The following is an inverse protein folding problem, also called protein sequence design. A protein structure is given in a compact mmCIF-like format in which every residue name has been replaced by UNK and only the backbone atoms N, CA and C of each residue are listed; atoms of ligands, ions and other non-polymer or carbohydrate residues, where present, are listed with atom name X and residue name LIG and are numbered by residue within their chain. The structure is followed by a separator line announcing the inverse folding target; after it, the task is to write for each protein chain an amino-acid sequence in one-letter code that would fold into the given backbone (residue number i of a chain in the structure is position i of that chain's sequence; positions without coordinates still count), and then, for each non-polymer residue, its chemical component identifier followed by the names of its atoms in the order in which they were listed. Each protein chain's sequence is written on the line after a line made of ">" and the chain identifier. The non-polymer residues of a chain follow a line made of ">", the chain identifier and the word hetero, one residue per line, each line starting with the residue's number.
data_IF_906326679311
#
_entry.id   IF_906326679311
#
_cell.length_a   1.000
_cell.length_b   1.000
_cell.length_c   1.000
_cell.angle_alpha   90.00
_cell.angle_beta   90.00
_cell.angle_gamma   90.00
#
_symmetry.space_group_name_H-M   'P 1'
#
loop_
_entity.id
_entity.type
_entity.pdbx_description
1 polymer ?
#
# COMPACT_ATOMS: atom_id res chain seq x y z
N UNK A 1 -38.16 43.46 -15.79
CA UNK A 1 -37.36 43.03 -15.47
C UNK A 1 -37.69 42.45 -13.96
N UNK A 2 -38.21 42.20 -13.06
CA UNK A 2 -38.47 41.32 -11.95
C UNK A 2 -38.69 39.90 -12.34
N UNK A 3 -39.31 39.54 -13.24
CA UNK A 3 -40.00 38.26 -13.52
C UNK A 3 -38.36 37.62 -14.18
N UNK A 4 -37.52 38.15 -14.68
CA UNK A 4 -36.44 37.22 -15.39
C UNK A 4 -35.41 37.01 -13.92
N UNK A 5 -35.22 37.73 -13.07
CA UNK A 5 -34.38 37.90 -11.74
C UNK A 5 -34.95 36.49 -11.21
N UNK A 6 -36.31 35.89 -10.81
CA UNK A 6 -36.91 35.14 -10.12
C UNK A 6 -36.14 33.82 -10.83
N UNK A 7 -36.45 33.83 -12.34
CA UNK A 7 -36.23 32.31 -12.98
C UNK A 7 -34.60 32.36 -12.71
N UNK A 8 -33.65 33.11 -12.95
CA UNK A 8 -32.15 32.90 -12.34
C UNK A 8 -32.24 32.04 -10.89
N UNK A 9 -32.65 32.86 -10.06
CA UNK A 9 -32.67 32.00 -8.80
C UNK A 9 -33.07 31.04 -8.86
N UNK A 10 -34.69 30.31 -9.50
CA UNK A 10 -34.96 29.28 -9.17
C UNK A 10 -34.39 28.38 -10.18
N UNK A 11 -33.50 28.61 -10.95
CA UNK A 11 -32.93 27.57 -11.57
C UNK A 11 -31.33 27.38 -10.75
N UNK A 12 -30.42 28.35 -10.37
CA UNK A 12 -29.80 28.57 -9.21
C UNK A 12 -29.74 27.40 -8.26
N UNK A 13 -30.92 27.33 -7.34
CA UNK A 13 -31.29 26.99 -6.35
C UNK A 13 -31.49 25.38 -7.32
N UNK A 14 -32.15 25.13 -8.17
CA UNK A 14 -32.31 23.59 -8.31
C UNK A 14 -31.07 23.25 -8.70
N UNK A 15 -30.48 23.69 -9.10
CA UNK A 15 -28.76 23.38 -9.51
C UNK A 15 -27.61 22.89 -8.37
N UNK A 16 -28.21 23.14 -7.58
CA UNK A 16 -27.12 23.49 -6.31
C UNK A 16 -27.88 22.37 -5.53
N UNK A 17 -29.05 21.73 -5.36
CA UNK A 17 -29.99 20.79 -4.84
C UNK A 17 -29.39 19.57 -5.60
N UNK A 18 -29.51 19.46 -6.70
CA UNK A 18 -28.90 18.28 -7.35
C UNK A 18 -28.01 17.69 -7.35
N UNK A 19 -26.53 18.78 -6.77
CA UNK A 19 -24.85 19.02 -6.92
C UNK A 19 -25.04 18.12 -5.45
N UNK A 20 -25.67 18.63 -4.29
CA UNK A 20 -25.60 18.08 -2.92
C UNK A 20 -26.75 16.62 -3.08
N UNK A 21 -27.41 16.66 -3.71
CA UNK A 21 -28.18 14.93 -4.05
C UNK A 21 -27.05 14.55 -4.62
N UNK A 22 -26.46 14.76 -5.51
CA UNK A 22 -25.36 13.59 -6.36
C UNK A 22 -24.20 13.56 -5.93
N UNK A 23 -23.48 14.43 -4.68
CA UNK A 23 -22.19 14.27 -3.64
C UNK A 23 -22.61 13.47 -2.25
N UNK A 24 -24.75 13.16 -2.12
CA UNK A 24 -24.62 12.70 -0.89
C UNK A 24 -25.01 10.53 -1.18
N UNK A 25 -25.27 10.82 -2.56
CA UNK A 25 -25.46 9.50 -2.96
C UNK A 25 -23.86 8.96 -3.97
N UNK A 26 -23.13 9.36 -3.98
CA UNK A 26 -22.11 9.10 -4.42
C UNK A 26 -20.94 8.79 -3.42
N UNK A 27 -21.16 10.01 -2.02
CA UNK A 27 -20.32 9.19 -0.79
C UNK A 27 -21.25 8.41 0.19
N UNK A 28 -22.92 7.97 -0.21
CA UNK A 28 -23.18 6.95 0.77
C UNK A 28 -22.90 5.57 0.78
N UNK A 29 -23.30 4.83 2.06
CA UNK A 29 -22.79 3.68 2.21
C UNK A 29 -23.26 2.96 0.72
N UNK A 30 -22.41 1.99 0.32
CA UNK A 30 -22.23 1.14 -1.14
C UNK A 30 -21.16 1.48 -2.45
N UNK A 31 -21.35 2.88 -2.18
CA UNK A 31 -20.44 4.08 -3.16
C UNK A 31 -18.87 3.85 -2.55
N UNK A 32 -19.08 3.93 -1.75
CA UNK A 32 -17.51 4.00 -0.75
C UNK A 32 -17.22 2.51 -1.21
N UNK A 33 -17.61 1.53 -0.88
CA UNK A 33 -17.23 0.20 -1.13
C UNK A 33 -16.94 -0.11 -2.54
N UNK A 34 -17.79 0.12 -3.50
CA UNK A 34 -17.49 0.36 -5.22
C UNK A 34 -16.50 1.09 -5.06
N UNK A 35 -16.17 2.45 -5.07
CA UNK A 35 -14.82 2.86 -4.92
C UNK A 35 -13.81 2.62 -4.67
N UNK A 36 -13.32 1.89 -3.17
CA UNK A 36 -12.51 0.66 -2.31
C UNK A 36 -12.14 -0.19 -3.13
N UNK A 37 -13.17 -0.80 -3.62
CA UNK A 37 -12.81 -2.07 -5.06
C UNK A 37 -11.93 -2.13 -6.21
N UNK A 38 -12.89 -0.74 -6.76
CA UNK A 38 -12.35 -0.45 -7.89
C UNK A 38 -10.95 -0.17 -8.18
N UNK A 39 -10.94 1.15 -6.75
CA UNK A 39 -8.84 1.43 -6.86
C UNK A 39 -8.60 0.09 -5.99
N UNK A 40 -8.67 -1.39 -5.47
CA UNK A 40 -8.12 -2.10 -5.33
C UNK A 40 -7.70 -2.47 -6.86
N UNK A 41 -8.68 -3.15 -7.48
CA UNK A 41 -8.40 -4.25 -8.83
C UNK A 41 -7.53 -3.46 -9.39
N UNK A 42 -7.84 -1.87 -9.72
CA UNK A 42 -6.29 -0.99 -10.85
C UNK A 42 -4.98 -1.26 -10.11
N UNK A 43 -4.87 -1.12 -8.52
CA UNK A 43 -3.59 -1.69 -7.62
C UNK A 43 -3.04 -3.10 -8.09
N UNK A 44 -3.89 -3.72 -8.10
CA UNK A 44 -3.61 -5.21 -8.32
C UNK A 44 -3.57 -5.46 -9.74
N UNK A 45 -3.91 -4.43 -10.51
CA UNK A 45 -3.77 -5.18 -12.01
C UNK A 45 -4.64 -6.33 -12.62
N UNK A 46 -5.84 -6.20 -11.95
CA UNK A 46 -7.08 -7.07 -11.47
C UNK A 46 -7.43 -7.24 -13.42
N UNK A 47 -7.64 -5.76 -14.21
CA UNK A 47 -8.07 -5.67 -15.30
C UNK A 47 -7.27 -5.16 -16.50
N UNK A 48 -6.75 -6.11 -17.22
CA UNK A 48 -5.93 -5.90 -18.27
C UNK A 48 -5.61 -4.66 -18.45
N UNK A 49 -7.11 -3.89 -19.44
CA UNK A 49 -7.33 -2.65 -19.78
C UNK A 49 -6.69 -1.74 -18.82
N UNK A 50 -6.47 -1.44 -17.33
CA UNK A 50 -6.23 -0.53 -16.48
C UNK A 50 -4.80 -0.28 -16.51
N UNK A 51 -4.14 -0.91 -17.24
CA UNK A 51 -2.37 -0.93 -17.30
C UNK A 51 -2.18 -0.21 -18.34
N UNK A 52 -3.21 0.49 -19.20
CA UNK A 52 -2.97 1.37 -20.15
C UNK A 52 -3.23 2.97 -19.90
N UNK A 53 -4.00 3.35 -18.85
CA UNK A 53 -3.80 4.59 -17.90
C UNK A 53 -3.56 4.53 -16.52
N UNK A 54 -2.67 5.83 -16.27
CA UNK A 54 -2.55 5.65 -14.67
C UNK A 54 -3.43 6.79 -13.99
N UNK A 55 -4.46 5.94 -13.54
CA UNK A 55 -5.85 6.25 -13.11
C UNK A 55 -4.96 6.73 -11.26
N UNK A 56 -3.92 6.43 -10.82
CA UNK A 56 -3.35 6.58 -9.63
C UNK A 56 -3.19 7.93 -9.57
N UNK A 57 -2.49 8.28 -10.36
CA UNK A 57 -1.41 9.64 -10.80
C UNK A 57 -1.93 10.78 -9.53
N UNK A 58 -1.44 11.54 -9.13
CA UNK A 58 -1.28 12.61 -8.32
C UNK A 58 -1.50 13.82 -9.17
N UNK A 59 -0.87 13.63 -10.56
CA UNK A 59 -0.97 15.19 -11.13
C UNK A 59 -2.47 15.25 -11.70
N UNK A 60 -3.10 16.17 -11.63
CA UNK A 60 -4.70 16.23 -11.71
C UNK A 60 -4.84 16.33 -13.16
N UNK A 61 -3.92 16.89 -13.67
CA UNK A 61 -4.08 16.91 -15.28
C UNK A 61 -3.95 15.61 -16.24
N UNK A 62 -3.67 14.53 -15.75
CA UNK A 62 -2.86 13.26 -16.07
C UNK A 62 -3.77 12.67 -15.30
N UNK A 63 -4.46 12.40 -14.81
CA UNK A 63 -5.40 11.85 -13.70
C UNK A 63 -6.57 12.08 -14.70
N UNK A 64 -7.52 13.30 -14.96
CA UNK A 64 -8.22 13.21 -15.43
C UNK A 64 -8.42 13.08 -16.81
N UNK A 65 -6.87 12.92 -17.71
CA UNK A 65 -7.12 12.38 -19.11
C UNK A 65 -6.95 10.92 -18.67
N UNK A 66 -5.89 10.14 -18.02
CA UNK A 66 -6.87 8.66 -17.86
C UNK A 66 -8.18 8.31 -17.29
N UNK A 67 -8.75 9.26 -16.90
CA UNK A 67 -9.99 8.93 -16.73
C UNK A 67 -11.18 9.25 -17.84
N UNK A 68 -10.92 9.79 -18.48
CA UNK A 68 -11.74 10.42 -19.64
C UNK A 68 -11.02 9.26 -21.26
N UNK A 69 -9.67 9.28 -21.30
CA UNK A 69 -9.60 8.29 -22.16
C UNK A 69 -9.70 6.46 -21.83
N UNK A 70 -9.79 6.48 -20.53
CA UNK A 70 -9.88 5.22 -20.15
C UNK A 70 -11.23 4.71 -19.22
N UNK A 71 -12.46 5.61 -19.46
CA UNK A 71 -13.81 5.45 -19.46
C UNK A 71 -14.33 4.32 -19.65
N UNK A 72 -13.90 3.33 -20.74
CA UNK A 72 -14.59 2.47 -21.38
C UNK A 72 -14.08 1.26 -19.82
N UNK A 73 -13.24 1.12 -19.64
CA UNK A 73 -12.10 0.61 -18.40
C UNK A 73 -13.18 0.72 -17.36
N UNK A 74 -13.04 2.15 -16.79
CA UNK A 74 -13.70 2.63 -15.80
C UNK A 74 -15.05 1.53 -15.37
N UNK A 75 -15.48 1.85 -16.33
CA UNK A 75 -17.38 1.75 -16.05
C UNK A 75 -17.12 -0.18 -16.69
N UNK A 76 -16.10 -0.86 -17.00
CA UNK A 76 -16.33 -2.29 -16.86
C UNK A 76 -15.95 -2.87 -15.41
N UNK A 77 -15.13 -2.37 -14.68
CA UNK A 77 -14.43 -2.40 -13.53
C UNK A 77 -15.99 -2.39 -12.62
N UNK A 78 -16.96 -0.72 -12.65
CA UNK A 78 -17.75 -0.39 -11.91
C UNK A 78 -18.52 -1.73 -12.32
N UNK A 79 -19.14 -2.09 -13.17
CA UNK A 79 -19.55 -3.29 -13.47
C UNK A 79 -19.56 -4.52 -12.94
N UNK A 80 -18.06 -5.08 -12.99
CA UNK A 80 -18.01 -6.41 -12.24
C UNK A 80 -17.35 -6.18 -10.93
N UNK A 81 -17.12 -4.70 -10.11
CA UNK A 81 -16.73 -4.77 -8.70
C UNK A 81 -17.64 -4.04 -8.03
N UNK A 82 -19.33 -3.58 -8.63
CA UNK A 82 -19.53 -3.14 -7.84
C UNK A 82 -21.37 -3.67 -8.14
N UNK A 83 -21.92 -3.45 -6.68
CA UNK A 83 -23.33 -3.59 -7.32
C UNK A 83 -24.33 -2.96 -8.40
N UNK A 84 -25.11 -3.71 -9.10
CA UNK A 84 -25.58 -3.19 -10.32
C UNK A 84 -25.96 -1.39 -10.40
N UNK A 85 -27.46 -1.54 -9.47
CA UNK A 85 -27.36 0.28 -8.62
C UNK A 85 -26.51 1.35 -9.51
N UNK A 86 -25.74 0.90 -8.30
CA UNK A 86 -23.94 1.86 -8.23
C UNK A 86 -23.78 1.72 -9.33
N UNK A 87 -23.09 0.75 -9.81
CA UNK A 87 -22.48 0.93 -11.38
C UNK A 87 -23.16 1.78 -12.31
N UNK A 88 -24.51 1.50 -12.94
CA UNK A 88 -26.02 2.55 -13.22
C UNK A 88 -25.16 3.70 -12.99
N UNK A 89 -25.66 3.98 -11.63
CA UNK A 89 -25.59 5.29 -11.13
C UNK A 89 -24.40 6.58 -10.99
N UNK A 90 -22.96 5.63 -11.01
CA UNK A 90 -21.56 6.08 -11.76
C UNK A 90 -21.79 5.87 -13.08
N UNK A 91 -22.29 5.16 -14.10
CA UNK A 91 -22.13 5.56 -15.79
C UNK A 91 -23.00 6.55 -15.70
N UNK A 92 -24.12 6.96 -15.39
CA UNK A 92 -25.18 8.16 -15.60
C UNK A 92 -24.22 9.27 -15.32
N UNK A 93 -23.40 9.25 -13.94
CA UNK A 93 -22.99 10.45 -13.41
C UNK A 93 -21.40 10.39 -13.85
N UNK A 94 -20.79 10.02 -15.09
CA UNK A 94 -19.53 9.67 -15.16
C UNK A 94 -18.66 10.97 -15.52
N UNK A 95 -18.80 12.11 -15.39
CA UNK A 95 -18.42 13.54 -16.21
C UNK A 95 -18.45 14.34 -14.36
N UNK A 96 -19.37 14.30 -13.76
CA UNK A 96 -19.21 14.76 -12.31
C UNK A 96 -17.95 13.85 -11.53
N UNK A 97 -18.26 12.58 -12.05
CA UNK A 97 -17.11 11.67 -11.00
C UNK A 97 -16.03 11.94 -11.31
N UNK A 98 -15.48 12.19 -12.86
CA UNK A 98 -14.10 12.93 -12.91
C UNK A 98 -13.97 13.64 -12.32
N UNK A 99 -14.61 15.19 -12.48
CA UNK A 99 -14.29 16.22 -11.46
C UNK A 99 -13.94 16.35 -10.02
N UNK A 100 -14.80 15.60 -9.69
CA UNK A 100 -14.59 15.24 -8.12
C UNK A 100 -12.76 14.30 -7.70
N UNK A 101 -12.45 13.58 -9.02
CA UNK A 101 -11.42 12.90 -8.51
C UNK A 101 -10.43 13.73 -9.14
N UNK A 102 -10.37 14.75 -9.88
CA UNK A 102 -9.19 15.75 -10.06
C UNK A 102 -9.13 17.44 -9.67
N UNK A 103 -10.55 17.67 -9.79
CA UNK A 103 -10.27 18.96 -8.88
C UNK A 103 -10.43 19.26 -7.79
N UNK A 104 -9.16 19.49 -7.43
CA UNK A 104 -8.37 19.95 -5.98
C UNK A 104 -9.11 21.30 -5.56
N UNK A 105 -9.73 21.08 -4.34
CA UNK A 105 -10.56 22.29 -3.58
C UNK A 105 -9.32 22.77 -2.94
N UNK A 106 -9.37 24.42 -3.29
CA UNK A 106 -8.63 25.65 -2.79
C UNK A 106 -8.65 25.66 -1.80
N UNK A 107 -9.83 25.34 -1.00
CA UNK A 107 -9.67 25.21 0.95
C UNK A 107 -9.82 23.89 1.25
N UNK A 108 -8.81 23.81 2.12
CA UNK A 108 -8.87 22.28 2.23
C UNK A 108 -8.61 23.04 3.67
N UNK A 109 -9.15 23.78 4.45
CA UNK A 109 -8.90 23.70 5.87
C UNK A 109 -9.68 22.55 6.86
N UNK A 110 -11.02 22.16 6.16
CA UNK A 110 -11.80 20.98 6.66
C UNK A 110 -11.56 20.01 6.15
N UNK A 111 -10.97 19.70 5.08
CA UNK A 111 -10.73 18.61 4.33
C UNK A 111 -11.94 17.57 4.14
N UNK A 112 -13.10 19.02 4.45
CA UNK A 112 -14.77 18.61 3.76
C UNK A 112 -15.26 17.96 2.79
N UNK A 113 -14.65 18.67 1.90
CA UNK A 113 -15.38 18.30 0.14
C UNK A 113 -14.60 17.11 -0.25
N UNK A 114 -16.06 16.42 -1.16
CA UNK A 114 -15.98 15.48 -1.83
C UNK A 114 -14.62 14.58 -2.09
N UNK A 115 -13.40 15.45 -2.90
CA UNK A 115 -12.38 15.24 -3.56
C UNK A 115 -11.51 14.76 -2.21
N UNK A 116 -11.52 15.18 -1.14
CA UNK A 116 -10.52 14.43 -0.36
C UNK A 116 -11.15 12.86 0.68
N UNK A 117 -12.73 12.81 0.53
CA UNK A 117 -13.15 12.02 0.75
C UNK A 117 -12.81 10.70 -0.36
N UNK A 118 -12.68 10.55 -1.38
CA UNK A 118 -12.35 10.30 -2.32
C UNK A 118 -10.91 9.88 -2.54
N UNK A 119 -10.13 10.70 -1.95
CA UNK A 119 -8.48 10.41 -2.53
C UNK A 119 -8.55 9.67 -0.85
N UNK A 120 -8.79 9.91 0.47
CA UNK A 120 -9.23 8.68 1.30
C UNK A 120 -9.34 7.21 1.06
N UNK A 121 -10.37 7.60 0.42
CA UNK A 121 -10.28 6.07 -0.20
C UNK A 121 -9.57 5.23 -0.62
N UNK A 122 -9.31 5.71 -1.89
CA UNK A 122 -8.07 5.72 -2.51
C UNK A 122 -6.91 4.82 -1.73
N UNK A 123 -6.48 6.21 -0.64
CA UNK A 123 -5.25 5.74 0.41
C UNK A 123 -5.59 4.11 1.14
N UNK A 124 -7.01 4.31 1.04
CA UNK A 124 -7.53 3.11 2.04
C UNK A 124 -7.39 1.71 1.30
N UNK A 125 -7.68 2.14 -0.02
CA UNK A 125 -7.12 0.82 -1.14
C UNK A 125 -5.95 0.44 -1.07
N UNK A 126 -4.87 1.12 -1.09
CA UNK A 126 -3.57 1.17 -1.00
C UNK A 126 -3.24 0.32 0.28
N UNK A 127 -4.00 0.37 1.60
CA UNK A 127 -3.73 -0.47 2.41
C UNK A 127 -4.09 -1.43 2.66
N UNK A 128 -5.49 -1.80 1.81
CA UNK A 128 -6.02 -2.98 1.42
C UNK A 128 -5.55 -3.84 0.84
N UNK A 129 -4.75 -3.49 -0.43
CA UNK A 129 -4.20 -3.99 -0.91
C UNK A 129 -2.99 -4.73 -0.74
N UNK A 130 -1.91 -3.56 0.15
CA UNK A 130 -1.20 -4.22 0.82
C UNK A 130 -1.45 -5.03 1.67
N UNK A 131 -2.52 -5.38 2.64
CA UNK A 131 -2.99 -6.11 3.23
C UNK A 131 -3.58 -7.94 2.87
N UNK A 132 -4.21 -7.54 1.62
CA UNK A 132 -4.12 -8.95 0.75
C UNK A 132 -2.51 -9.51 0.29
N UNK A 133 -1.76 -8.49 -0.17
CA UNK A 133 -0.59 -9.07 -0.51
C UNK A 133 0.53 -9.90 0.50
N UNK A 134 0.74 -8.66 1.78
CA UNK A 134 1.05 -9.57 3.18
C UNK A 134 -0.03 -10.92 3.47
N UNK A 135 -0.60 -11.25 3.11
CA UNK A 135 -1.51 -12.46 3.26
C UNK A 135 -1.03 -13.72 2.52
N UNK A 136 -1.09 -12.95 1.07
CA UNK A 136 -0.48 -14.02 0.15
C UNK A 136 1.06 -14.02 0.38
N UNK A 137 2.09 -13.22 1.02
CA UNK A 137 3.13 -13.50 1.09
C UNK A 137 3.78 -14.06 2.64
N UNK A 138 2.57 -15.03 3.53
CA UNK A 138 2.82 -15.59 4.27
C UNK A 138 3.23 -16.99 4.53
N UNK A 139 4.19 -17.02 5.46
CA UNK A 139 4.19 -18.53 5.69
C UNK A 139 4.98 -19.63 4.78
N UNK A 140 4.79 -20.31 3.79
CA UNK A 140 5.18 -21.39 2.91
C UNK A 140 5.39 -20.22 1.65
N UNK A 141 4.43 -19.64 1.55
CA UNK A 141 4.10 -18.76 0.27
C UNK A 141 5.55 -17.33 0.21
N UNK A 142 6.02 -17.21 1.23
CA UNK A 142 6.83 -16.07 1.20
C UNK A 142 7.79 -16.40 0.18
N UNK A 143 8.16 -15.09 -0.46
CA UNK A 143 9.29 -15.25 -1.83
C UNK A 143 10.16 -13.67 -1.28
N UNK A 144 11.27 -13.49 -1.65
CA UNK A 144 12.10 -12.36 -2.24
C UNK A 144 11.24 -11.65 -2.56
N UNK A 145 11.14 -11.96 -4.48
CA UNK A 145 10.32 -10.65 -4.86
C UNK A 145 8.97 -10.28 -3.69
N UNK A 146 8.28 -11.33 -3.42
CA UNK A 146 6.91 -10.54 -2.80
C UNK A 146 6.92 -10.33 -1.57
N UNK A 147 8.28 -9.82 -1.03
CA UNK A 147 8.71 -9.32 0.26
C UNK A 147 8.99 -8.04 -0.18
N UNK A 148 9.66 -7.91 -1.48
CA UNK A 148 10.21 -6.23 -2.58
C UNK A 148 9.05 -5.85 -2.36
N UNK A 149 7.52 -6.35 -3.17
CA UNK A 149 6.70 -5.70 -3.45
C UNK A 149 5.49 -5.61 -2.40
N UNK A 150 5.61 -6.12 -1.36
CA UNK A 150 5.58 -5.91 0.24
C UNK A 150 5.89 -5.11 0.70
N UNK A 151 6.74 -4.53 0.13
CA UNK A 151 7.75 -3.45 0.71
C UNK A 151 7.28 -2.09 -0.26
N UNK A 152 6.92 -2.48 -1.30
CA UNK A 152 6.69 -1.23 -2.70
C UNK A 152 5.18 -0.85 -2.16
N UNK A 153 4.70 -1.20 -1.80
CA UNK A 153 3.10 -1.44 -1.62
C UNK A 153 2.71 -0.69 -0.17
N UNK A 154 3.64 -0.89 0.56
CA UNK A 154 3.70 0.15 1.82
C UNK A 154 4.22 1.56 1.50
N UNK A 155 5.17 1.76 1.00
CA UNK A 155 5.79 3.22 0.48
C UNK A 155 4.55 3.76 -0.48
N UNK A 156 3.60 2.82 -1.30
CA UNK A 156 2.66 3.72 -2.18
C UNK A 156 1.35 4.16 -0.71
N UNK A 157 1.07 2.91 -0.56
CA UNK A 157 0.24 3.43 0.95
C UNK A 157 0.51 4.75 1.82
N UNK A 158 1.85 4.15 2.00
CA UNK A 158 2.05 5.30 3.01
C UNK A 158 2.47 6.95 2.60
N UNK A 159 2.93 7.04 1.06
CA UNK A 159 2.97 8.42 0.26
C UNK A 159 1.76 8.55 -0.15
N UNK A 160 0.12 7.89 0.04
CA UNK A 160 -0.82 7.90 -0.56
C UNK A 160 -1.11 8.63 0.73
N UNK A 161 -1.06 8.40 2.27
CA UNK A 161 -1.53 8.71 3.49
C UNK A 161 -0.81 9.90 4.04
N UNK A 162 0.52 10.43 3.79
CA UNK A 162 1.30 11.38 4.12
C UNK A 162 0.71 12.55 3.27
N UNK A 163 0.37 12.41 2.10
CA UNK A 163 -0.11 13.53 0.93
C UNK A 163 -1.67 14.16 1.14
N UNK A 164 -2.27 13.08 1.91
CA UNK A 164 -3.79 13.40 1.90
C UNK A 164 -4.13 13.80 3.12
N UNK A 165 -5.08 15.15 3.29
CA UNK A 165 -5.75 15.92 4.67
C UNK A 165 -6.20 15.30 5.83
N UNK A 166 -7.05 14.00 5.19
CA UNK A 166 -8.21 13.26 5.69
C UNK A 166 -7.33 12.92 6.85
N UNK A 167 -6.19 12.10 6.76
CA UNK A 167 -5.64 11.12 7.73
C UNK A 167 -4.90 12.59 8.79
N UNK A 168 -5.11 11.46 10.10
CA UNK A 168 -4.48 12.13 11.36
C UNK A 168 -3.07 11.89 11.79
N UNK A 169 -2.45 12.49 12.50
CA UNK A 169 -0.73 12.00 12.89
C UNK A 169 -0.60 10.54 13.26
N UNK A 170 -1.71 10.46 13.67
CA UNK A 170 -1.80 8.80 14.86
C UNK A 170 -1.80 7.86 12.95
N UNK A 171 -2.66 7.69 12.40
CA UNK A 171 -2.87 7.17 11.12
C UNK A 171 -1.64 7.26 10.12
N UNK A 172 -1.18 8.48 10.15
CA UNK A 172 0.23 8.04 9.54
C UNK A 172 1.28 7.46 10.23
N UNK A 173 1.44 7.83 11.47
CA UNK A 173 2.94 7.08 12.28
C UNK A 173 2.39 5.79 12.24
N UNK A 174 1.29 5.18 11.90
CA UNK A 174 0.59 4.24 11.57
C UNK A 174 1.15 2.84 10.77
N UNK A 175 0.86 3.94 9.49
CA UNK A 175 1.31 3.22 8.04
C UNK A 175 2.90 3.38 8.26
N UNK A 176 3.73 4.61 8.70
CA UNK A 176 5.27 4.74 8.44
C UNK A 176 6.09 3.62 9.45
N UNK A 177 5.56 3.63 10.68
CA UNK A 177 5.92 2.05 11.84
C UNK A 177 6.06 0.69 10.58
N UNK A 178 4.69 0.79 10.21
CA UNK A 178 4.73 -0.63 9.49
C UNK A 178 5.66 -0.86 8.45
N UNK A 179 5.77 0.55 7.43
CA UNK A 179 6.82 0.16 6.48
C UNK A 179 7.75 0.16 6.70
N UNK A 180 8.54 0.59 8.09
CA UNK A 180 9.74 0.79 8.82
C UNK A 180 10.42 -0.65 9.20
N UNK A 181 8.85 -1.27 9.76
CA UNK A 181 9.47 -3.14 10.13
C UNK A 181 9.58 -4.13 8.99
N UNK A 182 8.72 -3.43 8.24
CA UNK A 182 8.58 -4.23 6.53
C UNK A 182 10.02 -4.24 5.69
N UNK A 183 10.99 -3.03 6.44
CA UNK A 183 11.94 -3.17 5.41
C UNK A 183 13.14 -3.36 6.11
N UNK A 184 12.75 -3.90 7.30
CA UNK A 184 13.90 -4.32 8.12
C UNK A 184 13.98 -5.51 7.77
N UNK A 185 12.93 -6.04 7.88
CA UNK A 185 12.13 -7.54 7.26
C UNK A 185 12.40 -8.53 5.84
N UNK A 186 12.92 -7.39 4.98
CA UNK A 186 12.85 -7.47 3.71
C UNK A 186 13.91 -7.47 3.09
N UNK A 187 15.32 -7.28 3.73
CA UNK A 187 16.91 -6.94 3.68
C UNK A 187 16.77 -8.62 3.07
N UNK A 188 17.87 -9.00 2.14
CA UNK A 188 18.45 -9.89 1.85
C UNK A 188 18.83 -11.04 2.99
N UNK A 189 19.33 -10.52 4.15
CA UNK A 189 19.78 -10.84 5.48
C UNK A 189 18.97 -11.67 6.38
N UNK A 190 17.59 -10.80 6.43
CA UNK A 190 16.11 -11.26 7.33
C UNK A 190 15.92 -12.24 6.15
N UNK A 191 15.41 -12.11 4.96
CA UNK A 191 14.83 -13.13 4.35
C UNK A 191 15.53 -14.90 4.23
N UNK A 192 17.36 -14.44 3.81
CA UNK A 192 18.29 -15.66 4.58
C UNK A 192 17.86 -16.16 5.59
N UNK A 193 18.21 -15.59 6.49
CA UNK A 193 18.05 -16.26 8.37
C UNK A 193 16.41 -16.56 8.40
N UNK A 194 15.47 -16.04 7.93
CA UNK A 194 14.07 -16.73 8.04
C UNK A 194 14.02 -18.12 7.11
N UNK A 195 14.57 -18.15 6.26
CA UNK A 195 14.51 -19.47 5.11
C UNK A 195 15.26 -20.38 5.90
N UNK A 196 16.57 -19.86 6.47
CA UNK A 196 17.54 -21.25 7.52
C UNK A 196 16.36 -21.54 8.57
N UNK A 197 15.54 -20.54 9.37
CA UNK A 197 15.36 -21.00 10.43
C UNK A 197 13.28 -21.93 10.20
N UNK A 198 13.07 -21.68 9.06
CA UNK A 198 11.77 -22.20 8.17
C UNK A 198 12.02 -23.68 7.81
N UNK A 199 13.39 -23.84 7.16
CA UNK A 199 13.64 -24.95 6.45
C UNK A 199 14.06 -26.07 6.88
N UNK A 200 15.13 -25.56 8.65
CA UNK A 200 15.65 -26.01 9.06
C UNK A 200 16.62 -27.00 8.41
N UNK A 201 17.63 -26.34 7.67
CA UNK A 201 18.33 -27.74 6.70
C UNK A 201 19.60 -27.89 8.02
N UNK A 202 19.98 -29.36 7.60
CA UNK A 202 21.14 -30.05 8.28
C UNK A 202 22.54 -29.09 8.33
N UNK A 203 22.93 -28.08 9.57
CA UNK A 203 24.14 -27.26 9.75
C UNK A 203 25.08 -28.35 10.01
N UNK A 204 25.11 -29.69 10.12
CA UNK A 204 26.77 -30.10 10.84
C UNK A 204 27.68 -30.51 9.78
N UNK A 205 26.90 -29.90 8.68
CA UNK A 205 27.98 -29.97 7.66
C UNK A 205 29.29 -28.74 7.55
N UNK A 206 28.65 -27.99 7.84
CA UNK A 206 29.46 -26.37 8.66
C UNK A 206 30.10 -27.00 9.83
N UNK A 207 31.59 -27.31 9.45
CA UNK A 207 32.76 -27.54 10.84
C UNK A 207 32.48 -26.18 11.78
N UNK A 208 33.18 -25.37 11.19
CA UNK A 208 32.98 -23.65 11.92
C UNK A 208 31.44 -23.68 12.84
N UNK A 209 30.48 -23.87 12.65
CA UNK A 209 29.59 -23.79 13.95
C UNK A 209 30.08 -24.74 14.77
N UNK A 210 30.65 -26.13 14.91
CA UNK A 210 30.88 -26.82 16.22
C UNK A 210 29.66 -27.21 16.54
N UNK A 211 29.15 -27.31 17.94
CA UNK A 211 28.55 -27.80 19.10
C UNK A 211 27.00 -26.27 19.23
N UNK A 212 27.63 -25.45 18.23
CA UNK A 212 26.95 -24.38 18.19
C UNK A 212 25.35 -24.20 18.14
N UNK A 213 24.57 -23.87 18.53
CA UNK A 213 22.87 -23.89 18.34
C UNK A 213 22.26 -22.89 17.70
N UNK A 214 22.45 -23.52 16.56
CA UNK A 214 21.93 -22.48 15.10
C UNK A 214 20.77 -21.82 15.45
N UNK A 215 19.75 -22.70 16.38
CA UNK A 215 17.94 -22.29 16.60
C UNK A 215 17.87 -22.03 17.72
N UNK A 216 19.10 -21.67 18.88
CA UNK A 216 18.63 -21.03 19.80
C UNK A 216 18.22 -19.58 19.64
N UNK A 217 17.34 -18.90 20.68
CA UNK A 217 16.69 -17.99 20.78
C UNK A 217 17.59 -17.33 21.95
N UNK A 218 18.41 -17.87 23.01
CA UNK A 218 19.17 -17.06 24.08
C UNK A 218 19.92 -16.37 23.21
N UNK A 219 19.72 -14.74 24.21
CA UNK A 219 20.87 -13.59 23.64
C UNK A 219 22.04 -13.97 23.74
N UNK A 220 22.78 -14.55 24.55
CA UNK A 220 23.89 -14.88 24.32
C UNK A 220 24.82 -15.66 23.61
N UNK A 221 23.57 -16.87 22.87
CA UNK A 221 24.41 -17.72 21.91
C UNK A 221 23.64 -17.08 20.45
N UNK A 222 22.94 -15.97 20.40
CA UNK A 222 22.54 -15.46 19.13
C UNK A 222 23.98 -14.04 18.90
N UNK A 223 24.63 -13.49 20.22
CA UNK A 223 25.18 -12.25 20.29
C UNK A 223 27.08 -13.56 19.76
N UNK A 224 27.15 -14.92 20.46
CA UNK A 224 28.46 -15.64 19.73
C UNK A 224 28.58 -16.02 18.28
N UNK A 225 26.83 -16.38 17.85
CA UNK A 225 26.58 -16.91 16.57
C UNK A 225 27.24 -15.48 15.23
N UNK A 226 27.36 -14.26 15.85
CA UNK A 226 27.13 -13.21 15.10
C UNK A 226 28.22 -12.64 14.92
N UNK A 227 28.95 -12.28 16.68
CA UNK A 227 30.13 -11.67 16.85
C UNK A 227 31.62 -12.51 16.43
N UNK A 228 31.17 -13.98 17.21
CA UNK A 228 32.48 -14.65 16.90
C UNK A 228 32.18 -15.46 15.68
N UNK A 229 31.61 -15.81 15.13
CA UNK A 229 31.41 -17.08 14.23
C UNK A 229 30.80 -16.43 12.76
N UNK A 230 31.37 -14.80 12.67
CA UNK A 230 30.64 -14.09 11.47
C UNK A 230 31.39 -14.42 9.89
N UNK A 231 32.31 -15.05 9.95
CA UNK A 231 33.42 -15.54 8.64
C UNK A 231 32.41 -16.95 8.65
N UNK A 232 31.80 -17.85 9.76
CA UNK A 232 31.06 -19.25 9.47
C UNK A 232 29.68 -18.89 8.98
N UNK A 233 29.35 -17.65 9.82
CA UNK A 233 27.52 -17.35 9.28
C UNK A 233 27.67 -16.64 7.73
N UNK A 234 28.49 -16.30 7.14
CA UNK A 234 28.50 -15.72 5.90
C UNK A 234 28.91 -16.94 4.85
N UNK A 235 29.61 -18.06 5.36
CA UNK A 235 29.97 -19.25 4.39
C UNK A 235 28.55 -20.05 4.85
N UNK A 236 27.67 -20.13 5.81
CA UNK A 236 26.12 -20.57 5.96
C UNK A 236 25.12 -20.09 5.11
N UNK A 237 25.18 -18.60 5.12
CA UNK A 237 24.06 -17.44 4.40
C UNK A 237 24.66 -18.01 2.97
N UNK A 238 26.17 -17.79 2.48
CA UNK A 238 26.14 -18.01 1.17
C UNK A 238 25.80 -19.35 0.29
N UNK A 239 26.08 -20.43 0.76
CA UNK A 239 25.51 -21.94 1.15
C UNK A 239 24.32 -22.11 0.70
N UNK A 240 23.17 -21.69 1.57
CA UNK A 240 21.98 -21.85 1.91
C UNK A 240 21.10 -20.72 0.81
N UNK A 241 21.24 -19.16 0.63
CA UNK A 241 20.92 -18.86 -0.15
C UNK A 241 21.36 -18.21 -1.07
N UNK A 242 22.54 -18.85 -1.71
CA UNK A 242 23.46 -18.42 -3.15
C UNK A 242 24.02 -17.14 -3.16
N UNK A 243 23.93 -16.12 -2.52
CA UNK A 243 24.67 -14.80 -2.22
C UNK A 243 25.54 -14.39 -0.88
N UNK A 244 26.08 -13.36 -0.92
CA UNK A 244 26.65 -12.88 0.24
C UNK A 244 25.96 -11.86 1.13
N UNK A 245 24.92 -12.21 1.90
CA UNK A 245 23.68 -11.34 2.33
C UNK A 245 24.33 -10.67 3.75
N UNK A 246 25.44 -10.50 3.83
CA UNK A 246 25.69 -10.10 5.21
C UNK A 246 26.84 -8.75 4.90
N UNK A 247 26.81 -8.81 3.38
CA UNK A 247 27.66 -7.48 3.13
C UNK A 247 26.70 -6.14 2.84
N UNK A 248 25.62 -6.50 2.44
CA UNK A 248 24.42 -5.07 2.34
C UNK A 248 24.10 -4.37 3.56
N UNK A 249 24.39 -5.41 4.31
CA UNK A 249 23.60 -5.64 5.71
C UNK A 249 23.90 -5.18 7.58
N UNK A 250 25.75 -5.26 7.11
CA UNK A 250 26.39 -5.10 7.85
C UNK A 250 26.61 -4.36 8.73
N UNK A 251 25.50 -2.99 8.10
CA UNK A 251 24.96 -1.46 9.26
C UNK A 251 23.73 -2.45 9.92
N UNK A 252 23.10 -2.97 9.59
CA UNK A 252 21.75 -3.36 10.19
C UNK A 252 22.33 -4.38 11.07
N UNK A 253 22.83 -5.39 11.13
CA UNK A 253 23.95 -6.67 11.95
C UNK A 253 24.42 -5.66 13.28
N UNK A 254 25.24 -4.36 12.81
CA UNK A 254 25.77 -4.03 14.15
C UNK A 254 24.50 -3.23 14.96
N UNK A 255 23.71 -2.64 14.42
CA UNK A 255 22.30 -2.34 15.08
C UNK A 255 21.96 -3.25 15.86
N UNK A 256 21.50 -4.36 15.08
CA UNK A 256 20.72 -5.24 15.92
C UNK A 256 21.94 -6.30 16.91
N UNK A 257 23.14 -6.01 16.96
CA UNK A 257 23.73 -6.66 17.70
C UNK A 257 24.05 -5.95 19.13
N UNK A 258 23.84 -4.73 18.81
CA UNK A 258 23.95 -3.49 20.00
C UNK A 258 23.03 -3.37 20.80
N UNK A 259 21.12 -3.93 20.02
CA UNK A 259 20.23 -3.48 20.37
C UNK A 259 20.25 -4.97 21.84
N UNK A 260 20.80 -5.82 21.27
CA UNK A 260 21.03 -7.13 21.97
C UNK A 260 21.63 -6.55 23.17
N UNK A 261 22.69 -5.68 23.37
CA UNK A 261 23.53 -5.19 24.07
C UNK A 261 24.63 -6.38 24.31
N UNK A 262 25.39 -7.35 22.93
CA UNK A 262 26.45 -7.88 23.33
C UNK A 262 27.13 -7.51 23.59
N UNK A 263 27.80 -7.29 24.94
CA UNK A 263 28.86 -7.00 25.39
C UNK A 263 30.15 -7.56 24.45
N UNK A 264 31.09 -6.40 24.24
CA UNK A 264 32.35 -6.99 23.69
C UNK A 264 33.03 -7.79 24.52
#
# INVERSE_FOLDING_TARGET
>A
MYKFLLIFLILARSGDLSILSFHRNLLGEGSEECFEKFFVAVINEKYECSNEYDFMTKDPAIKHTAYTDGQSCVLEIFKEECPEDRAVFLKENYGQLINLLTEQPTDNITCSAPYFQLEAIECNAHKHALQLEMQEQTGEKETHDGAVKVLKMCKDAQECIENSCKFTPVERDEIENSCDVLELTTSDFTVCMNTINRKKPDLSRFECLNDHDFYSKDSTVICERWKNKKDCMRQVTVEICGKDVMKSDEKFLKKFLNNLKCEV
#
